data_IF_115650561558
#
_entry.id   IF_115650561558
#
_cell.length_a   1.000
_cell.length_b   1.000
_cell.length_c   1.000
_cell.angle_alpha   90.00
_cell.angle_beta   90.00
_cell.angle_gamma   90.00
#
_symmetry.space_group_name_H-M   'P 1'
#
loop_
_entity.id
_entity.type
_entity.pdbx_description
1 polymer ?
#
# COMPACT_ATOMS: atom_id res chain seq x y z
N UNK A 1 -14.88 9.55 5.49
CA UNK A 1 -13.42 10.05 4.76
C UNK A 1 -12.26 9.96 4.95
N UNK A 2 -11.07 10.50 4.64
CA UNK A 2 -9.83 9.64 4.71
C UNK A 2 -9.79 8.62 5.96
N UNK A 3 -8.88 8.13 5.66
CA UNK A 3 -8.51 7.03 7.51
C UNK A 3 -6.84 7.78 7.56
N UNK A 4 -6.60 8.80 8.47
CA UNK A 4 -5.55 9.92 9.17
C UNK A 4 -4.17 8.60 9.54
N UNK A 5 -4.55 7.15 9.51
CA UNK A 5 -3.64 6.33 9.67
C UNK A 5 -2.63 6.37 8.15
N UNK A 6 -3.44 6.45 7.17
CA UNK A 6 -2.60 6.74 5.55
C UNK A 6 -2.33 8.05 5.39
N UNK A 7 -1.58 8.38 6.00
CA UNK A 7 -0.38 9.49 5.32
C UNK A 7 -0.13 9.88 4.28
N UNK A 8 0.60 9.13 3.76
CA UNK A 8 1.00 8.88 2.43
C UNK A 8 1.22 7.10 1.82
N UNK A 9 0.50 7.30 0.40
CA UNK A 9 0.35 5.75 -0.06
C UNK A 9 -0.51 4.81 0.03
N UNK A 10 -1.38 4.42 -0.32
CA UNK A 10 -2.60 3.65 -0.61
C UNK A 10 -3.93 4.12 0.25
N UNK A 11 -3.67 5.57 0.56
CA UNK A 11 -4.99 5.98 1.22
C UNK A 11 -6.21 6.14 0.67
N UNK A 12 -6.06 6.13 -0.99
CA UNK A 12 -6.94 6.17 -2.40
C UNK A 12 -7.61 4.31 -2.34
N UNK A 13 -6.40 3.56 -1.89
CA UNK A 13 -6.98 1.87 -2.22
C UNK A 13 -7.87 1.75 -0.72
N UNK A 14 -7.19 1.95 0.90
CA UNK A 14 -8.35 1.92 1.61
C UNK A 14 -9.47 2.55 1.33
N UNK A 15 -9.51 3.61 1.27
CA UNK A 15 -10.62 4.59 0.70
C UNK A 15 -11.60 3.96 -0.13
N UNK A 16 -11.13 3.18 -1.38
CA UNK A 16 -11.69 2.66 -2.37
C UNK A 16 -12.86 1.27 -2.20
N UNK A 17 -11.69 0.46 -1.45
CA UNK A 17 -11.91 -0.98 -0.43
C UNK A 17 -13.28 -0.50 0.13
N UNK A 18 -13.12 0.26 0.95
CA UNK A 18 -13.80 0.95 2.21
C UNK A 18 -15.16 1.50 1.20
N UNK A 19 -15.46 1.98 -0.14
CA UNK A 19 -16.52 2.29 -0.71
C UNK A 19 -17.44 1.39 -1.62
N UNK A 20 -16.62 0.38 -1.79
CA UNK A 20 -16.80 -1.14 -2.23
C UNK A 20 -17.76 -2.06 -1.00
N UNK A 21 -17.04 -2.12 0.07
CA UNK A 21 -17.86 -2.40 1.27
C UNK A 21 -18.65 -1.99 1.53
N UNK A 22 -18.78 -0.90 1.33
CA UNK A 22 -19.88 0.09 1.75
C UNK A 22 -21.50 -0.02 0.48
N UNK A 23 -21.05 -1.08 -0.34
CA UNK A 23 -22.34 -1.47 -1.27
C UNK A 23 -21.79 -0.10 -2.53
N UNK A 24 -21.09 0.91 -2.09
CA UNK A 24 -20.78 1.76 -3.33
C UNK A 24 -20.00 1.10 -5.17
N UNK A 25 -20.23 1.61 -5.93
CA UNK A 25 -19.76 1.35 -7.26
C UNK A 25 -18.74 2.35 -7.51
N UNK A 26 -17.46 2.37 -7.96
CA UNK A 26 -16.25 2.64 -8.76
C UNK A 26 -16.12 2.59 -9.60
N UNK A 27 -16.18 3.67 -10.56
CA UNK A 27 -16.00 4.05 -12.07
C UNK A 27 -14.80 4.22 -12.36
N UNK A 28 -14.15 3.29 -13.59
CA UNK A 28 -12.95 4.38 -14.74
C UNK A 28 -13.75 4.73 -15.36
N UNK A 29 -13.24 6.32 -15.90
CA UNK A 29 -13.72 6.95 -16.99
C UNK A 29 -12.86 7.08 -18.62
N UNK A 30 -13.05 6.44 -19.32
CA UNK A 30 -11.68 6.34 -20.52
C UNK A 30 -11.90 8.13 -20.55
N UNK A 31 -12.82 8.47 -20.70
CA UNK A 31 -12.82 9.82 -21.54
C UNK A 31 -12.49 10.87 -20.87
N UNK A 32 -11.76 10.76 -19.56
CA UNK A 32 -11.45 11.54 -18.38
C UNK A 32 -9.78 11.52 -18.60
N UNK A 33 -9.12 12.45 -19.49
CA UNK A 33 -7.38 11.90 -19.87
C UNK A 33 -6.86 13.03 -19.15
N UNK A 34 -5.87 12.80 -18.37
CA UNK A 34 -4.99 13.76 -17.49
C UNK A 34 -3.28 13.06 -17.83
N UNK A 35 -2.30 14.03 -17.56
CA UNK A 35 -1.38 13.41 -17.92
C UNK A 35 -0.48 13.77 -16.21
N UNK A 36 0.33 12.44 -15.66
CA UNK A 36 0.81 12.43 -14.70
C UNK A 36 2.53 11.86 -14.62
N UNK A 37 3.13 12.97 -14.34
CA UNK A 37 4.67 12.73 -14.49
C UNK A 37 5.26 11.88 -13.01
N UNK A 38 5.19 10.42 -13.21
CA UNK A 38 5.69 9.45 -11.85
C UNK A 38 6.85 9.81 -11.60
N UNK A 39 7.05 10.01 -9.85
CA UNK A 39 8.07 9.96 -9.33
C UNK A 39 8.08 10.94 -8.56
N UNK A 40 7.77 12.41 -9.08
CA UNK A 40 8.49 13.48 -9.46
C UNK A 40 8.39 13.86 -7.47
N UNK A 41 7.86 13.53 -6.65
CA UNK A 41 7.94 13.88 -5.21
C UNK A 41 8.29 12.79 -4.55
N UNK A 42 8.04 11.49 -4.69
CA UNK A 42 8.77 10.48 -4.58
C UNK A 42 10.24 10.38 -4.20
N UNK A 43 10.93 11.15 -5.13
CA UNK A 43 12.69 11.01 -5.37
C UNK A 43 13.43 11.78 -4.25
N UNK A 44 12.38 12.79 -3.93
CA UNK A 44 12.48 14.00 -2.70
C UNK A 44 12.71 13.52 -1.26
N UNK A 45 11.69 12.06 -1.13
CA UNK A 45 11.20 11.74 0.26
C UNK A 45 11.52 10.05 0.25
N UNK A 46 12.52 9.35 -0.56
CA UNK A 46 12.85 8.28 -0.82
C UNK A 46 12.78 7.15 0.52
N UNK A 47 13.26 7.74 1.66
CA UNK A 47 12.60 6.65 2.60
C UNK A 47 11.39 6.56 3.04
N UNK A 48 10.86 7.93 3.10
CA UNK A 48 9.64 8.27 3.96
C UNK A 48 8.62 7.36 3.12
N UNK A 49 8.58 7.34 1.35
CA UNK A 49 7.97 6.50 0.72
C UNK A 49 8.13 5.17 0.34
N UNK A 50 9.11 4.60 1.42
CA UNK A 50 9.74 3.65 1.71
C UNK A 50 8.95 2.76 2.62
N UNK A 51 8.75 3.60 4.10
CA UNK A 51 8.27 3.69 5.03
C UNK A 51 6.62 2.99 4.89
N UNK A 52 5.86 4.29 4.74
CA UNK A 52 4.61 4.49 4.40
C UNK A 52 3.80 3.39 3.33
N UNK A 53 4.75 3.16 2.32
CA UNK A 53 4.32 2.66 1.63
C UNK A 53 4.42 1.03 1.39
N UNK A 54 5.34 0.45 2.63
CA UNK A 54 5.49 -1.01 3.15
C UNK A 54 4.93 -0.99 4.20
N UNK A 55 4.87 -0.08 5.61
CA UNK A 55 3.58 0.13 6.66
C UNK A 55 2.22 -0.37 5.85
N UNK A 56 2.02 0.53 4.95
CA UNK A 56 0.35 0.88 4.67
C UNK A 56 -0.29 -0.15 3.87
N UNK A 57 1.16 -1.05 2.91
CA UNK A 57 0.97 -2.50 1.52
C UNK A 57 0.12 -3.39 2.99
N UNK A 58 0.43 -3.70 4.30
CA UNK A 58 -0.20 -4.72 5.00
C UNK A 58 -0.91 -4.21 5.83
N UNK A 59 -1.17 -2.66 6.39
CA UNK A 59 -2.37 -2.10 6.59
C UNK A 59 -3.52 -2.84 6.34
N UNK A 60 -3.79 -2.15 4.94
CA UNK A 60 -5.12 -2.12 3.71
C UNK A 60 -5.28 -3.79 4.35
N UNK A 61 -4.19 -4.60 3.81
CA UNK A 61 -4.81 -6.20 3.85
C UNK A 61 -5.35 -6.18 5.35
N UNK A 62 -4.92 -5.84 6.48
CA UNK A 62 -5.02 -5.99 7.53
C UNK A 62 -6.64 -4.88 7.99
N UNK A 63 -7.08 -4.02 7.43
CA UNK A 63 -7.65 -3.20 7.96
C UNK A 63 -9.48 -3.33 6.79
N UNK A 64 -8.91 -3.80 5.91
CA UNK A 64 -9.68 -3.72 4.51
C UNK A 64 -10.40 -5.05 4.13
N UNK A 65 -9.58 -6.38 3.73
CA UNK A 65 -9.40 -7.54 3.56
C UNK A 65 -10.29 -8.27 4.21
N UNK A 66 -11.39 -9.14 3.94
CA UNK A 66 -12.20 -9.96 4.53
C UNK A 66 -11.56 -11.39 4.84
N UNK A 67 -11.45 -11.37 6.05
CA UNK A 67 -10.77 -12.37 7.17
C UNK A 67 -10.41 -13.83 6.12
N UNK A 68 -11.14 -14.57 5.21
CA UNK A 68 -11.26 -15.72 4.45
C UNK A 68 -10.41 -15.56 3.52
N UNK A 69 -10.46 -14.55 2.89
CA UNK A 69 -9.70 -13.96 1.55
C UNK A 69 -7.27 -13.80 2.20
N UNK A 70 -7.96 -13.02 3.57
CA UNK A 70 -6.23 -13.04 4.35
C UNK A 70 -6.20 -14.76 4.29
N UNK A 71 -6.35 -15.63 5.10
CA UNK A 71 -6.21 -16.81 5.05
C UNK A 71 -5.98 -17.56 3.63
N UNK A 72 -7.24 -17.74 2.92
CA UNK A 72 -6.42 -18.49 1.93
C UNK A 72 -5.61 -17.62 0.87
N UNK A 73 -4.74 -16.33 1.20
CA UNK A 73 -3.90 -15.99 0.49
C UNK A 73 -2.69 -15.86 1.49
N UNK A 74 -2.64 -15.85 2.15
CA UNK A 74 -1.52 -16.19 3.79
C UNK A 74 -0.17 -16.47 3.08
N UNK A 75 0.29 -17.21 2.40
CA UNK A 75 1.12 -17.58 1.85
C UNK A 75 2.03 -16.88 0.95
N UNK A 76 0.86 -16.13 -0.17
CA UNK A 76 1.38 -15.07 -1.02
C UNK A 76 1.67 -13.68 -0.26
N UNK A 77 1.08 -13.37 0.51
CA UNK A 77 1.37 -12.72 1.61
C UNK A 77 2.89 -12.56 2.47
N UNK A 78 2.93 -14.21 2.86
CA UNK A 78 4.14 -14.18 3.52
C UNK A 78 5.83 -14.15 2.27
N UNK A 79 5.10 -14.96 1.21
CA UNK A 79 6.54 -14.55 -0.06
C UNK A 79 6.30 -13.23 -0.53
N UNK A 80 5.59 -12.30 -0.23
CA UNK A 80 6.04 -10.88 -0.79
C UNK A 80 6.75 -10.39 0.24
N UNK A 81 6.32 -10.38 1.29
CA UNK A 81 7.12 -9.85 2.86
C UNK A 81 8.84 -10.46 2.56
N UNK A 82 8.62 -11.39 2.69
CA UNK A 82 9.97 -12.07 2.33
C UNK A 82 10.92 -11.62 1.13
N UNK A 83 10.20 -11.32 0.02
CA UNK A 83 10.81 -10.75 -1.24
C UNK A 83 10.88 -9.21 -1.11
N UNK A 84 10.47 -8.59 -0.03
CA UNK A 84 10.46 -7.04 0.38
C UNK A 84 11.90 -6.94 1.06
N UNK A 85 12.40 -8.38 2.13
CA UNK A 85 13.40 -8.04 3.05
C UNK A 85 14.32 -8.15 2.08
N UNK A 86 14.76 -9.49 1.07
CA UNK A 86 15.70 -9.74 0.46
C UNK A 86 16.51 -8.57 -0.61
N UNK A 87 15.05 -7.64 -1.03
CA UNK A 87 15.30 -6.43 -1.77
C UNK A 87 15.70 -5.04 -1.23
N UNK A 88 15.18 -4.52 -0.09
CA UNK A 88 15.61 -3.79 0.89
C UNK A 88 16.99 -4.18 1.43
N UNK A 89 17.47 -5.40 1.65
CA UNK A 89 18.16 -5.45 2.25
C UNK A 89 19.61 -5.32 1.07
N UNK A 90 18.89 -5.81 -0.36
CA UNK A 90 20.31 -5.16 -1.32
C UNK A 90 20.36 -4.01 -1.43
N UNK A 91 19.30 -3.05 -0.88
CA UNK A 91 19.46 -1.30 -1.42
C UNK A 91 20.12 -1.06 0.31
N UNK A 92 20.20 -1.50 1.06
CA UNK A 92 20.89 -0.74 2.12
C UNK A 92 19.82 0.07 2.93
N UNK A 93 18.83 -0.60 2.80
CA UNK A 93 17.30 0.32 3.37
C UNK A 93 16.67 -1.07 4.06
N UNK A 94 17.32 -2.15 4.80
CA UNK A 94 16.40 -3.15 5.65
C UNK A 94 15.95 -2.18 6.88
N UNK A 95 16.81 -1.26 7.47
CA UNK A 95 15.89 -0.67 8.80
C UNK A 95 14.86 0.43 8.68
N UNK A 96 14.66 0.83 7.55
CA UNK A 96 13.75 1.74 7.03
C UNK A 96 12.24 0.44 6.78
N UNK A 97 12.69 -0.57 5.89
CA UNK A 97 11.52 -1.80 6.00
C UNK A 97 11.05 -1.91 7.80
N UNK A 98 12.06 -2.65 7.96
CA UNK A 98 12.11 -2.73 9.67
C UNK A 98 11.25 -1.61 10.12
N UNK A 99 11.74 -0.90 10.45
CA UNK A 99 10.19 0.41 11.14
C UNK A 99 9.35 0.57 10.64
N UNK A 100 8.88 0.42 9.17
CA UNK A 100 7.70 -0.04 8.67
C UNK A 100 6.71 -1.01 9.48
N UNK A 101 7.42 -1.59 10.03
CA UNK A 101 6.90 -3.65 10.61
C UNK A 101 6.20 -3.36 12.08
N UNK A 102 6.49 -2.00 12.55
CA UNK A 102 6.91 -1.94 14.15
C UNK A 102 5.46 -0.74 13.61
#
# INVERSE_FOLDING_TARGET
>A
LLDEDFHLYSEDLDLGLRIRLAGHKLAYVSDAVLDHIHGASSKKVRNRAIFYGRRNELWVVVKDWPAPVIWRHLHQILLVQLGEIIRYTKMLKLHVLLAAKV
#
